data_IF_490265983579
#
_entry.id   IF_490265983579
#
_cell.length_a   1.000
_cell.length_b   1.000
_cell.length_c   1.000
_cell.angle_alpha   90.00
_cell.angle_beta   90.00
_cell.angle_gamma   90.00
#
_symmetry.space_group_name_H-M   'P 1'
#
loop_
_entity.id
_entity.type
_entity.pdbx_description
1 polymer ?
#
# COMPACT_ATOMS: atom_id res chain seq x y z
N UNK A 1 5.31 -12.01 -17.60
CA UNK A 1 6.33 -10.90 -17.87
C UNK A 1 5.64 -9.26 -17.33
N UNK A 2 4.76 -8.95 -18.21
CA UNK A 2 3.91 -7.51 -17.75
C UNK A 2 3.40 -7.46 -16.34
N UNK A 3 2.83 -8.85 -15.87
CA UNK A 3 1.94 -8.41 -14.36
C UNK A 3 3.30 -8.52 -13.63
N UNK A 4 4.64 -9.59 -13.57
CA UNK A 4 5.70 -9.52 -13.09
C UNK A 4 5.99 -7.87 -13.03
N UNK A 5 6.26 -6.96 -13.91
CA UNK A 5 6.51 -5.54 -13.71
C UNK A 5 5.51 -4.87 -13.58
N UNK A 6 4.05 -4.74 -13.56
CA UNK A 6 3.90 -4.03 -12.35
C UNK A 6 3.40 -4.12 -11.20
N UNK A 7 3.41 -5.46 -11.12
CA UNK A 7 3.94 -5.71 -9.18
C UNK A 7 5.10 -4.81 -8.56
N UNK A 8 6.41 -5.60 -9.42
CA UNK A 8 7.62 -4.61 -8.57
C UNK A 8 7.31 -2.71 -9.18
N UNK A 9 6.66 -2.19 -10.10
CA UNK A 9 6.37 -0.68 -10.06
C UNK A 9 5.74 -0.63 -9.20
N UNK A 10 4.31 -1.31 -9.06
CA UNK A 10 3.72 -0.96 -7.57
C UNK A 10 4.69 -1.45 -5.86
N UNK A 11 5.02 -1.93 -5.82
CA UNK A 11 6.61 -1.84 -4.97
C UNK A 11 7.22 -0.96 -4.30
N UNK A 12 8.33 -0.42 -5.85
CA UNK A 12 8.73 0.90 -5.55
C UNK A 12 8.27 2.15 -5.47
N UNK A 13 6.76 2.30 -5.59
CA UNK A 13 5.61 3.01 -5.73
C UNK A 13 6.03 2.99 -3.83
N UNK A 14 5.29 1.99 -3.36
CA UNK A 14 4.75 2.15 -2.17
C UNK A 14 5.79 2.61 -1.42
N UNK A 15 7.30 1.85 -1.59
CA UNK A 15 8.76 1.99 -1.09
C UNK A 15 9.25 3.82 -0.95
N UNK A 16 8.92 4.18 -2.50
CA UNK A 16 9.23 5.28 -2.23
C UNK A 16 7.71 6.63 -1.92
N UNK A 17 7.10 6.13 -1.55
CA UNK A 17 6.01 7.20 -0.94
C UNK A 17 6.20 6.68 0.67
N UNK A 18 6.44 5.82 0.88
CA UNK A 18 6.95 5.71 2.64
C UNK A 18 8.24 6.06 3.25
N UNK A 19 9.46 6.12 2.31
CA UNK A 19 10.81 6.91 2.53
C UNK A 19 10.31 8.10 2.14
N UNK A 20 9.53 8.58 1.03
CA UNK A 20 9.74 10.33 1.17
C UNK A 20 8.34 10.76 2.64
N UNK A 21 7.42 10.19 2.79
CA UNK A 21 6.34 10.35 4.21
C UNK A 21 6.79 10.24 5.21
N UNK A 22 8.31 9.52 5.63
CA UNK A 22 8.53 8.97 7.02
C UNK A 22 10.37 9.71 7.04
N UNK A 23 10.77 9.56 6.02
CA UNK A 23 12.15 10.37 6.08
C UNK A 23 12.65 11.12 5.63
N UNK A 24 11.76 11.68 4.60
CA UNK A 24 11.78 13.02 4.23
C UNK A 24 11.30 14.22 4.67
N UNK A 25 11.99 15.22 5.47
CA UNK A 25 11.52 16.47 6.51
C UNK A 25 10.75 17.68 5.78
N UNK A 26 10.78 16.87 4.08
CA UNK A 26 9.46 18.02 3.34
C UNK A 26 8.23 17.64 3.32
N UNK A 27 7.79 16.90 3.83
CA UNK A 27 6.72 16.64 4.31
C UNK A 27 5.85 15.12 3.63
N UNK A 28 4.39 14.77 3.39
CA UNK A 28 3.64 13.57 3.15
C UNK A 28 3.93 13.33 1.53
N UNK A 29 4.86 12.46 1.27
CA UNK A 29 5.07 11.35 0.06
C UNK A 29 3.59 11.91 -1.29
N UNK A 30 4.04 11.29 -2.15
CA UNK A 30 2.94 11.91 -2.99
C UNK A 30 1.71 11.04 -3.06
N UNK A 31 1.24 9.73 -2.86
CA UNK A 31 0.37 9.41 -2.12
C UNK A 31 -0.34 8.87 -1.27
N UNK A 32 0.41 9.10 -0.18
CA UNK A 32 0.28 9.40 1.23
C UNK A 32 -0.42 11.11 1.41
N UNK A 33 0.07 11.62 0.78
CA UNK A 33 -0.56 13.10 0.79
C UNK A 33 -1.68 13.50 0.17
N UNK A 34 -1.51 12.82 -0.94
CA UNK A 34 -2.91 12.54 -1.76
C UNK A 34 -4.01 12.05 -1.03
N UNK A 35 -3.93 11.12 0.05
CA UNK A 35 -5.29 10.32 0.60
C UNK A 35 -5.52 11.37 1.70
N UNK A 36 -4.17 11.62 2.26
CA UNK A 36 -4.80 12.73 3.09
C UNK A 36 -5.31 13.75 2.64
N UNK A 37 -5.03 14.80 1.75
CA UNK A 37 -5.43 15.88 1.35
C UNK A 37 -7.01 15.04 0.52
N UNK A 38 -7.06 14.08 0.09
CA UNK A 38 -8.76 13.78 -0.04
C UNK A 38 -10.07 13.40 1.19
N UNK A 39 -9.08 12.65 1.92
CA UNK A 39 -9.44 12.41 3.19
C UNK A 39 -10.37 13.70 4.08
N UNK A 40 -9.47 15.09 4.13
CA UNK A 40 -9.38 16.17 4.74
C UNK A 40 -9.97 17.06 3.76
N UNK A 41 -9.68 17.02 2.39
CA UNK A 41 -10.35 17.91 1.67
C UNK A 41 -11.90 18.40 1.93
N UNK A 42 -13.06 17.34 2.02
CA UNK A 42 -14.22 17.51 1.77
C UNK A 42 -14.48 18.19 3.71
N UNK A 43 -13.93 17.84 4.70
CA UNK A 43 -13.85 17.98 5.79
C UNK A 43 -13.45 19.90 6.28
N UNK A 44 -12.07 20.04 5.47
CA UNK A 44 -11.58 21.28 5.51
C UNK A 44 -12.68 22.77 4.90
N UNK A 45 -13.39 21.90 3.88
CA UNK A 45 -14.47 22.97 3.28
C UNK A 45 -15.75 22.99 3.96
N UNK A 46 -15.99 22.61 5.06
CA UNK A 46 -17.46 22.71 5.58
C UNK A 46 -17.10 23.62 6.50
N UNK A 47 -16.36 24.77 7.04
CA UNK A 47 -15.90 25.73 7.89
C UNK A 47 -16.22 25.60 9.28
N UNK A 48 -16.93 24.67 9.92
CA UNK A 48 -17.64 24.16 11.09
C UNK A 48 -16.75 22.98 11.66
N UNK A 49 -15.99 22.50 11.69
CA UNK A 49 -15.54 21.23 12.28
C UNK A 49 -14.50 21.54 13.62
N UNK A 50 -15.28 21.38 14.57
CA UNK A 50 -14.93 21.08 15.96
C UNK A 50 -13.69 20.14 16.44
N UNK A 51 -12.70 21.29 17.44
CA UNK A 51 -11.74 20.65 17.72
C UNK A 51 -11.84 18.69 18.27
N UNK A 52 -12.90 18.36 18.57
CA UNK A 52 -12.70 16.69 18.41
C UNK A 52 -12.45 15.86 17.37
N UNK A 53 -13.41 16.51 16.18
CA UNK A 53 -13.32 15.98 14.77
C UNK A 53 -11.85 15.81 14.51
N UNK A 54 -11.06 17.35 14.40
CA UNK A 54 -9.78 17.47 13.84
C UNK A 54 -9.11 16.27 14.85
N UNK A 55 -9.26 16.09 15.95
CA UNK A 55 -8.29 15.48 16.77
C UNK A 55 -8.33 13.65 16.34
N UNK A 56 -9.61 13.12 15.72
CA UNK A 56 -10.28 11.83 15.40
C UNK A 56 -9.22 12.15 14.17
N UNK A 57 -9.28 12.85 13.20
CA UNK A 57 -8.93 12.90 11.69
C UNK A 57 -6.94 12.77 12.00
N UNK A 58 -6.28 13.47 12.81
CA UNK A 58 -5.23 13.02 12.77
C UNK A 58 -4.78 11.56 13.23
N UNK A 59 -5.38 11.34 14.27
CA UNK A 59 -5.08 9.76 14.70
C UNK A 59 -5.46 8.69 13.93
N UNK A 60 -6.35 8.54 12.64
CA UNK A 60 -6.98 8.50 12.16
C UNK A 60 -5.98 8.06 10.77
N UNK A 61 -5.22 9.01 10.61
CA UNK A 61 -4.36 9.12 9.50
C UNK A 61 -3.29 8.14 9.29
N UNK A 62 -2.41 8.11 10.38
CA UNK A 62 -1.31 6.85 10.53
C UNK A 62 -1.94 5.78 9.93
N UNK A 63 -3.00 5.08 10.61
CA UNK A 63 -3.19 3.49 10.66
C UNK A 63 -3.72 3.35 9.52
N UNK A 64 -4.59 4.34 8.22
CA UNK A 64 -4.61 4.43 7.19
C UNK A 64 -3.74 4.24 6.08
N UNK A 65 -2.35 5.50 6.62
CA UNK A 65 -1.61 5.45 5.82
C UNK A 65 -0.67 3.89 5.91
N UNK A 66 -0.29 3.83 7.14
CA UNK A 66 0.01 1.99 7.35
C UNK A 66 -0.79 1.03 6.37
N UNK A 67 -1.86 1.15 6.30
CA UNK A 67 -2.94 0.02 5.93
C UNK A 67 -2.41 0.67 4.13
N UNK A 68 -2.25 1.70 4.12
CA UNK A 68 -2.45 1.56 2.92
C UNK A 68 -0.87 1.03 1.53
N UNK A 69 0.32 1.43 2.76
CA UNK A 69 1.48 0.75 1.92
C UNK A 69 1.41 -0.76 2.68
N UNK A 70 0.98 -1.26 3.86
CA UNK A 70 0.69 -2.85 3.52
C UNK A 70 -0.03 -3.35 2.32
N UNK A 71 -1.39 -2.55 2.10
CA UNK A 71 -1.74 -3.15 1.06
C UNK A 71 -1.04 -3.14 -0.31
N UNK A 72 -0.37 -1.98 -0.44
CA UNK A 72 0.33 -1.45 -1.46
C UNK A 72 0.99 -2.75 -2.20
N UNK A 73 1.85 -2.68 -0.83
CA UNK A 73 2.96 -3.89 -0.79
C UNK A 73 2.70 -5.20 -1.37
N UNK A 74 1.59 -5.48 -0.76
CA UNK A 74 1.02 -7.05 -0.92
C UNK A 74 0.61 -7.48 -1.85
N UNK A 75 -0.43 -6.13 -2.47
CA UNK A 75 -0.34 -6.29 -3.92
C UNK A 75 0.60 -6.15 -5.24
N UNK A 76 1.27 -5.76 -4.63
CA UNK A 76 2.96 -5.13 -5.49
C UNK A 76 3.34 -6.84 -5.45
N UNK A 77 3.50 -7.32 -4.56
CA UNK A 77 4.11 -8.89 -4.02
C UNK A 77 3.60 -9.92 -4.68
N UNK A 78 2.11 -9.89 -4.62
CA UNK A 78 1.30 -10.83 -5.38
C UNK A 78 1.10 -11.29 -6.53
N UNK A 79 0.97 -10.17 -7.01
CA UNK A 79 1.61 -9.32 -8.65
C UNK A 79 3.05 -9.92 -9.53
N UNK A 80 3.74 -9.96 -8.56
CA UNK A 80 5.39 -10.30 -8.73
C UNK A 80 5.25 -11.64 -9.14
N UNK A 81 4.29 -12.52 -7.49
CA UNK A 81 4.41 -14.20 -7.84
C UNK A 81 3.67 -14.73 -8.81
N UNK A 82 2.40 -14.06 -9.13
CA UNK A 82 1.18 -14.16 -10.20
C UNK A 82 2.13 -13.98 -11.30
N UNK A 83 2.96 -13.42 -11.91
CA UNK A 83 3.64 -13.38 -13.25
C UNK A 83 4.55 -14.24 -13.21
N UNK A 84 5.30 -14.86 -11.72
CA UNK A 84 6.07 -15.75 -12.09
C UNK A 84 5.77 -17.33 -11.29
N UNK A 85 5.22 -18.24 -12.65
CA UNK A 85 4.75 -19.44 -11.97
C UNK A 85 5.82 -20.29 -10.97
N UNK A 86 6.92 -20.62 -11.49
CA UNK A 86 8.00 -21.38 -10.63
C UNK A 86 8.27 -20.45 -9.63
N UNK A 87 7.89 -19.41 -9.24
CA UNK A 87 8.44 -18.76 -7.94
C UNK A 87 7.99 -19.20 -6.46
N UNK A 88 6.90 -20.07 -7.16
CA UNK A 88 6.03 -20.47 -5.90
C UNK A 88 5.62 -21.76 -5.49
N UNK A 89 6.23 -22.71 -5.10
CA UNK A 89 5.68 -24.34 -5.61
C UNK A 89 5.24 -25.05 -4.37
N UNK A 90 4.59 -26.46 -4.86
CA UNK A 90 4.22 -26.76 -3.70
C UNK A 90 5.84 -27.88 -2.96
N UNK A 91 5.81 -27.33 -2.27
CA UNK A 91 7.12 -28.36 -1.29
C UNK A 91 7.14 -29.51 -1.34
N UNK A 92 6.08 -30.46 -1.56
CA UNK A 92 6.06 -32.12 -1.61
C UNK A 92 6.23 -32.36 -3.33
N UNK A 93 5.37 -31.30 -4.01
CA UNK A 93 5.46 -31.82 -5.69
C UNK A 93 6.33 -31.42 -6.79
N UNK A 94 7.02 -30.19 -6.02
CA UNK A 94 7.70 -29.21 -7.10
C UNK A 94 6.62 -28.35 -7.88
N UNK A 95 5.55 -28.81 -8.05
CA UNK A 95 5.06 -28.26 -9.32
C UNK A 95 4.40 -27.08 -8.68
N UNK A 96 3.68 -25.89 -9.40
CA UNK A 96 3.44 -24.51 -8.98
C UNK A 96 2.17 -24.40 -7.90
N UNK A 97 2.04 -23.50 -7.46
CA UNK A 97 0.82 -23.36 -6.63
C UNK A 97 -0.27 -22.86 -7.72
N UNK A 98 -0.88 -22.55 -7.52
CA UNK A 98 -2.42 -21.77 -7.80
C UNK A 98 -2.62 -20.50 -7.44
N UNK A 99 -3.25 -19.75 -8.18
CA UNK A 99 -3.15 -18.42 -7.42
C UNK A 99 -4.14 -18.53 -6.16
N UNK A 100 -4.39 -19.15 -5.65
CA UNK A 100 -4.89 -18.91 -3.88
C UNK A 100 -3.63 -18.95 -2.73
N UNK A 101 -3.20 -19.98 -2.98
CA UNK A 101 -1.83 -20.21 -2.36
C UNK A 101 -0.23 -19.60 -2.53
N UNK A 102 -0.83 -18.57 -3.75
CA UNK A 102 0.41 -17.71 -3.89
C UNK A 102 0.14 -16.41 -3.25
N UNK A 103 -1.55 -15.98 -3.16
CA UNK A 103 -2.00 -14.83 -2.41
C UNK A 103 -1.34 -14.73 -1.02
N UNK A 104 -2.11 -16.24 -0.18
CA UNK A 104 -1.45 -17.00 1.17
C UNK A 104 0.01 -16.75 1.27
N UNK A 105 0.47 -17.13 0.44
CA UNK A 105 2.43 -17.17 0.32
C UNK A 105 2.64 -15.46 0.81
N UNK A 106 1.89 -14.29 0.27
CA UNK A 106 2.82 -13.49 -0.04
C UNK A 106 2.43 -12.39 1.67
N UNK A 107 1.12 -13.26 2.48
CA UNK A 107 0.99 -12.50 3.42
C UNK A 107 0.04 -13.01 3.88
#
# INVERSE_FOLDING_TARGET
MIVTIAGLVLVALAIVDEYVTTLSLHGGGPLSGRLVARLWGPAARSGRIGHRVLERYGALMLPVILLTWTLLLYVGWTLVFLGRPEAVVNATTGEPVGWPQRLYFTG
#
